data_IF_771762144191
#
_entry.id   IF_771762144191
#
_cell.length_a   1.000
_cell.length_b   1.000
_cell.length_c   1.000
_cell.angle_alpha   90.00
_cell.angle_beta   90.00
_cell.angle_gamma   90.00
#
_symmetry.space_group_name_H-M   'P 1'
#
loop_
_entity.id
_entity.type
_entity.pdbx_description
1 polymer ?
#
# COMPACT_ATOMS: atom_id res chain seq x y z
N UNK A 1 -31.35 -17.69 -5.63
CA UNK A 1 -30.07 -18.53 -5.62
C UNK A 1 -28.66 -18.77 -6.47
N UNK A 2 -28.07 -17.62 -6.45
CA UNK A 2 -26.91 -17.43 -7.68
C UNK A 2 -26.35 -18.98 -7.57
N UNK A 3 -25.59 -19.76 -8.55
CA UNK A 3 -24.69 -20.81 -8.43
C UNK A 3 -23.96 -20.62 -8.37
N UNK A 4 -23.19 -20.62 -7.12
CA UNK A 4 -21.50 -20.09 -6.98
C UNK A 4 -20.70 -20.25 -7.99
N UNK A 5 -20.16 -19.79 -8.42
CA UNK A 5 -19.18 -19.90 -9.73
C UNK A 5 -18.13 -20.34 -9.15
N UNK A 6 -17.36 -21.07 -10.21
CA UNK A 6 -16.37 -21.41 -9.46
C UNK A 6 -14.70 -20.81 -9.10
N UNK A 7 -15.48 -19.64 -10.01
CA UNK A 7 -15.14 -17.94 -9.26
C UNK A 7 -14.99 -17.62 -8.54
N UNK A 8 -16.12 -17.59 -8.03
CA UNK A 8 -16.67 -16.76 -6.86
C UNK A 8 -15.89 -17.92 -5.65
N UNK A 9 -15.63 -19.01 -5.79
CA UNK A 9 -15.27 -19.69 -4.67
C UNK A 9 -13.84 -19.53 -4.42
N UNK A 10 -12.85 -19.72 -5.60
CA UNK A 10 -11.47 -19.15 -5.96
C UNK A 10 -10.96 -17.84 -5.18
N UNK A 11 -12.22 -16.62 -5.64
CA UNK A 11 -11.64 -15.47 -4.91
C UNK A 11 -11.84 -15.06 -3.65
N UNK A 12 -13.15 -15.68 -3.12
CA UNK A 12 -13.26 -15.82 -1.65
C UNK A 12 -12.11 -17.05 -0.90
N UNK A 13 -11.49 -17.79 -1.45
CA UNK A 13 -10.79 -18.86 -0.82
C UNK A 13 -8.79 -18.10 -0.89
N UNK A 14 -8.71 -17.24 -1.78
CA UNK A 14 -7.33 -16.50 -1.98
C UNK A 14 -7.87 -15.12 -1.42
N UNK A 15 -8.64 -14.70 -1.38
CA UNK A 15 -8.97 -13.08 -0.09
C UNK A 15 -8.73 -13.58 1.11
N UNK A 16 -9.28 -14.95 1.72
CA UNK A 16 -9.47 -15.50 3.01
C UNK A 16 -7.97 -15.93 3.34
N UNK A 17 -6.84 -16.51 2.25
CA UNK A 17 -5.77 -17.13 2.46
C UNK A 17 -4.73 -15.34 2.53
N UNK A 18 -5.13 -14.50 1.82
CA UNK A 18 -4.65 -13.29 1.48
C UNK A 18 -4.58 -12.89 2.71
N UNK A 19 -5.79 -12.62 3.35
CA UNK A 19 -6.37 -11.94 4.90
C UNK A 19 -5.59 -12.61 6.07
N UNK A 20 -5.59 -13.79 5.83
CA UNK A 20 -4.93 -15.07 7.27
C UNK A 20 -3.46 -14.35 7.38
N UNK A 21 -2.74 -14.79 6.05
CA UNK A 21 -1.66 -14.33 5.88
C UNK A 21 -1.00 -12.80 6.35
N UNK A 22 -1.81 -12.38 5.93
CA UNK A 22 -1.68 -10.38 6.05
C UNK A 22 -1.93 -10.23 7.33
N UNK A 23 -2.63 -10.93 8.43
CA UNK A 23 -2.66 -10.69 10.08
C UNK A 23 -1.49 -11.49 10.49
N UNK A 24 -1.28 -12.37 10.12
CA UNK A 24 -0.24 -13.26 10.71
C UNK A 24 1.63 -12.59 10.71
N UNK A 25 1.42 -12.26 9.08
CA UNK A 25 2.70 -11.32 8.30
C UNK A 25 3.03 -10.41 9.78
N UNK A 26 1.84 -9.15 9.47
CA UNK A 26 1.38 -8.15 10.27
C UNK A 26 1.89 -8.35 11.51
N UNK A 27 1.23 -8.93 12.14
CA UNK A 27 1.48 -9.64 13.52
C UNK A 27 2.94 -10.10 14.15
N UNK A 28 3.85 -11.16 13.05
CA UNK A 28 4.86 -11.17 13.64
C UNK A 28 6.02 -10.02 13.47
N UNK A 29 5.36 -9.33 12.60
CA UNK A 29 6.87 -8.05 12.39
C UNK A 29 6.28 -6.57 13.68
N UNK A 30 5.20 -6.83 14.16
CA UNK A 30 4.55 -5.74 15.07
C UNK A 30 5.13 -6.66 16.16
N UNK A 31 5.55 -7.77 16.70
CA UNK A 31 6.03 -8.52 17.59
C UNK A 31 7.36 -8.31 17.48
N UNK A 32 8.46 -8.41 16.30
CA UNK A 32 9.61 -8.38 16.42
C UNK A 32 10.24 -6.68 16.11
N UNK A 33 9.41 -5.53 15.53
CA UNK A 33 9.36 -4.46 15.84
C UNK A 33 9.74 -4.20 17.76
N UNK A 34 8.78 -4.15 17.86
CA UNK A 34 8.68 -4.36 19.94
C UNK A 34 9.65 -4.59 20.53
N UNK A 35 10.29 -5.94 20.21
CA UNK A 35 10.99 -7.03 21.12
C UNK A 35 12.71 -7.17 20.31
N UNK A 36 12.69 -6.71 19.20
CA UNK A 36 14.55 -6.79 18.28
C UNK A 36 14.63 -5.56 17.99
N UNK A 37 13.66 -4.54 17.84
CA UNK A 37 14.39 -3.51 17.56
C UNK A 37 15.19 -2.56 17.80
N UNK A 38 17.07 -2.38 17.55
CA UNK A 38 17.69 -1.73 18.06
C UNK A 38 17.83 -0.42 18.13
N UNK A 39 17.58 -0.11 19.27
CA UNK A 39 17.76 1.36 19.78
C UNK A 39 18.28 2.40 18.67
N UNK A 40 18.61 2.42 17.99
CA UNK A 40 19.05 3.24 17.34
C UNK A 40 18.21 3.49 16.27
N UNK A 41 17.00 3.00 16.07
CA UNK A 41 15.98 2.91 14.83
C UNK A 41 14.72 4.27 15.66
N UNK A 42 15.11 4.52 16.95
CA UNK A 42 14.32 5.08 17.75
C UNK A 42 12.98 5.53 17.13
N UNK A 43 12.35 6.75 16.55
CA UNK A 43 11.00 6.72 16.40
C UNK A 43 10.20 6.05 14.78
N UNK A 44 11.41 5.62 14.24
CA UNK A 44 10.83 4.73 13.50
C UNK A 44 10.20 3.69 13.25
N UNK A 45 9.88 2.78 14.54
CA UNK A 45 9.65 1.85 15.28
C UNK A 45 7.89 1.93 15.28
N UNK A 46 7.97 2.97 15.70
CA UNK A 46 6.71 3.67 15.63
C UNK A 46 5.68 4.07 14.32
N UNK A 47 6.20 4.40 13.31
CA UNK A 47 5.92 4.36 11.85
C UNK A 47 5.30 3.27 11.37
N UNK A 48 6.43 2.09 11.48
CA UNK A 48 6.16 0.74 11.05
C UNK A 48 5.18 -0.11 11.81
N UNK A 49 5.55 0.03 12.89
CA UNK A 49 4.55 -0.47 13.32
C UNK A 49 2.56 0.06 12.60
N UNK A 50 2.80 1.33 12.70
CA UNK A 50 0.74 2.38 12.46
C UNK A 50 1.01 1.39 11.08
N UNK A 51 1.82 1.19 10.13
CA UNK A 51 1.74 0.35 8.88
C UNK A 51 1.47 -0.80 9.04
N UNK A 52 1.68 -1.63 9.57
CA UNK A 52 1.51 -2.94 9.71
C UNK A 52 -0.30 -3.05 10.55
N UNK A 53 -0.25 -2.35 11.33
CA UNK A 53 -1.84 -2.14 11.55
C UNK A 53 -2.62 -1.28 10.79
N UNK A 54 -2.56 -0.49 9.88
CA UNK A 54 -2.80 -0.03 8.94
C UNK A 54 -3.35 -1.43 7.76
N UNK A 55 -1.88 -1.88 7.36
CA UNK A 55 -2.18 -2.99 6.55
C UNK A 55 -3.14 -4.20 7.14
N UNK A 56 -3.59 -4.17 8.33
CA UNK A 56 -4.21 -5.39 8.73
C UNK A 56 -5.80 -4.75 8.79
N UNK A 57 -5.94 -3.58 8.62
CA UNK A 57 -7.36 -3.00 8.89
C UNK A 57 -7.71 -3.11 7.30
N UNK A 58 -6.44 -2.62 6.09
CA UNK A 58 -6.66 -2.43 4.94
C UNK A 58 -7.59 -4.07 4.55
N UNK A 59 -6.93 -5.58 5.17
CA UNK A 59 -7.03 -6.77 5.04
C UNK A 59 -8.36 -6.99 5.33
N UNK A 60 -8.87 -6.41 6.50
CA UNK A 60 -10.55 -6.47 7.73
C UNK A 60 -11.40 -5.63 6.46
N UNK A 61 -10.84 -4.69 5.45
CA UNK A 61 -11.97 -3.99 5.21
C UNK A 61 -12.13 -4.70 3.53
N UNK A 62 -11.25 -5.45 2.93
CA UNK A 62 -11.41 -6.18 1.88
C UNK A 62 -11.64 -7.21 2.21
N UNK A 63 -11.80 -8.18 3.16
CA UNK A 63 -12.76 -9.37 3.49
C UNK A 63 -14.34 -8.85 3.75
N UNK A 64 -14.45 -7.84 4.02
CA UNK A 64 -15.66 -7.74 4.34
C UNK A 64 -16.57 -7.28 2.86
N UNK A 65 -15.91 -6.47 2.58
CA UNK A 65 -16.70 -6.15 1.47
C UNK A 65 -16.31 -6.97 0.18
N UNK A 66 -15.05 -7.64 -0.12
CA UNK A 66 -14.77 -8.65 -1.13
C UNK A 66 -15.58 -8.34 -2.74
N UNK A 67 -15.12 -6.92 -2.54
CA UNK A 67 -15.42 -6.53 -4.23
C UNK A 67 -15.18 -6.93 -5.26
N UNK A 68 -15.65 -6.76 -6.43
CA UNK A 68 -14.83 -7.60 -7.70
C UNK A 68 -15.02 -6.23 -8.38
N UNK A 69 -13.87 -6.31 -9.31
CA UNK A 69 -13.27 -5.12 -10.07
C UNK A 69 -13.83 -5.81 -11.85
N UNK A 70 -14.61 -4.78 -12.49
CA UNK A 70 -15.21 -5.11 -13.83
C UNK A 70 -14.83 -4.10 -15.21
N UNK A 71 -14.60 -4.56 -16.26
CA UNK A 71 -14.63 -3.50 -17.34
C UNK A 71 -15.36 -3.39 -17.57
N UNK A 72 -16.02 -1.66 -17.74
CA UNK A 72 -17.22 -1.68 -18.32
C UNK A 72 -17.13 -0.45 -19.58
N UNK A 73 -16.55 -1.22 -20.00
CA UNK A 73 -16.02 -0.39 -21.70
C UNK A 73 -15.65 0.93 -21.89
N UNK A 74 -16.21 1.57 -21.95
CA UNK A 74 -15.46 3.40 -21.84
C UNK A 74 -15.32 3.65 -20.34
N UNK A 75 -14.99 2.76 -19.59
CA UNK A 75 -14.33 2.89 -17.89
C UNK A 75 -14.32 1.75 -17.41
N UNK A 76 -14.73 2.20 -15.78
CA UNK A 76 -14.43 0.81 -15.17
C UNK A 76 -15.83 0.93 -13.84
N UNK A 77 -16.25 -0.68 -13.45
CA UNK A 77 -16.43 -0.76 -12.08
C UNK A 77 -15.97 -1.58 -11.44
N UNK A 78 -16.43 -1.23 -9.77
CA UNK A 78 -16.32 -1.48 -8.59
C UNK A 78 -17.43 -2.04 -8.04
N UNK A 79 -17.84 -3.31 -7.93
CA UNK A 79 -19.08 -3.89 -7.39
C UNK A 79 -18.85 -4.84 -5.77
N UNK A 80 -19.97 -4.08 -5.22
CA UNK A 80 -19.84 -5.41 -3.67
C UNK A 80 -21.69 -5.41 -3.39
N UNK A 81 -21.34 -6.79 -2.91
CA UNK A 81 -23.00 -7.27 -2.54
C UNK A 81 -22.99 -5.91 -1.12
N UNK A 82 -24.69 -5.86 -1.21
CA UNK A 82 -25.19 -5.44 -0.14
C UNK A 82 -25.83 -5.68 0.69
N UNK A 83 -25.02 -5.86 1.73
CA UNK A 83 -25.05 -7.50 3.18
C UNK A 83 -26.38 -6.89 3.50
N UNK A 84 -27.12 -7.44 4.14
CA UNK A 84 -28.49 -7.11 5.36
C UNK A 84 -27.57 -7.00 6.81
N UNK A 85 -26.67 -5.49 6.49
CA UNK A 85 -26.38 -4.58 7.45
C UNK A 85 -26.82 -3.64 8.17
N UNK A 86 -26.33 -2.93 9.11
CA UNK A 86 -27.29 -2.09 9.35
C UNK A 86 -26.96 -0.52 8.59
N UNK A 87 -25.67 -0.64 7.82
CA UNK A 87 -25.35 -0.08 6.69
C UNK A 87 -25.94 0.52 5.45
N UNK A 88 -26.40 -0.28 5.11
CA UNK A 88 -28.01 0.03 3.89
C UNK A 88 -26.58 0.58 2.80
N UNK A 89 -27.70 0.55 1.38
CA UNK A 89 -26.52 0.54 0.45
C UNK A 89 -25.39 1.53 0.14
N UNK A 90 -26.01 3.28 0.75
CA UNK A 90 -25.20 3.75 1.03
C UNK A 90 -24.31 4.05 1.80
N UNK A 91 -24.25 2.89 2.98
CA UNK A 91 -22.74 2.70 3.83
C UNK A 91 -21.90 1.53 3.33
N UNK A 92 -22.56 0.68 2.28
CA UNK A 92 -21.59 -0.10 1.69
C UNK A 92 -20.87 0.58 0.64
N UNK A 93 -21.28 1.63 -0.58
CA UNK A 93 -20.72 2.29 -0.68
C UNK A 93 -19.35 3.40 -0.06
N UNK A 94 -19.82 3.85 0.57
CA UNK A 94 -19.36 4.17 1.33
C UNK A 94 -17.77 3.68 1.91
N UNK A 95 -18.06 2.03 2.64
CA UNK A 95 -17.08 1.38 2.62
C UNK A 95 -16.00 1.11 1.37
N UNK A 96 -16.47 0.50 0.38
CA UNK A 96 -16.26 0.51 -1.36
C UNK A 96 -15.19 1.77 -1.40
N UNK A 97 -15.46 2.82 -1.10
CA UNK A 97 -14.59 4.22 -1.33
C UNK A 97 -13.50 4.09 -0.69
N UNK A 98 -13.90 3.74 0.84
CA UNK A 98 -12.61 3.36 2.02
C UNK A 98 -11.35 2.81 1.39
N UNK A 99 -12.21 1.09 1.49
CA UNK A 99 -10.73 0.33 0.55
C UNK A 99 -10.45 1.23 -0.48
N UNK A 100 -10.99 2.01 -1.51
CA UNK A 100 -9.70 2.98 -2.53
C UNK A 100 -9.36 3.77 -2.06
N UNK A 101 -9.67 4.59 -1.07
CA UNK A 101 -9.33 5.45 -0.30
C UNK A 101 -7.88 4.98 0.46
N UNK A 102 -7.82 4.01 0.90
CA UNK A 102 -6.67 2.73 1.14
C UNK A 102 -5.19 3.06 0.53
N UNK A 103 -5.90 3.24 -1.36
CA UNK A 103 -4.89 3.37 -1.78
C UNK A 103 -4.12 4.33 -1.77
N UNK A 104 -4.40 5.91 -1.04
CA UNK A 104 -4.23 6.82 -1.20
C UNK A 104 -2.92 7.05 0.15
N UNK A 105 -3.83 6.57 1.54
CA UNK A 105 -3.12 6.59 2.68
C UNK A 105 -1.61 5.25 2.51
N UNK A 106 -1.74 4.93 1.78
CA UNK A 106 -0.92 3.48 1.19
C UNK A 106 0.38 4.20 0.65
N UNK A 107 0.07 5.06 -0.26
CA UNK A 107 1.25 5.58 -1.30
C UNK A 107 1.59 6.96 -0.04
N UNK A 108 1.14 7.67 0.60
CA UNK A 108 1.62 8.67 1.48
C UNK A 108 2.20 8.09 2.61
N UNK A 109 1.88 6.99 2.88
CA UNK A 109 2.19 6.28 3.90
C UNK A 109 3.93 6.01 3.53
N UNK A 110 4.21 5.51 2.35
CA UNK A 110 5.57 4.96 1.49
C UNK A 110 6.60 6.38 1.91
N UNK A 111 5.75 7.02 1.31
CA UNK A 111 6.80 8.76 0.92
C UNK A 111 6.84 8.79 2.18
N UNK A 112 6.14 9.15 3.25
CA UNK A 112 6.48 9.42 4.26
C UNK A 112 7.89 8.73 5.29
N UNK A 113 7.91 7.41 4.82
CA UNK A 113 8.94 6.42 5.01
C UNK A 113 10.43 6.90 4.29
N UNK A 114 9.98 7.10 2.85
CA UNK A 114 11.35 7.74 2.51
C UNK A 114 11.65 9.05 2.72
N UNK A 115 10.94 10.01 3.26
CA UNK A 115 11.35 11.34 3.71
C UNK A 115 11.90 10.78 5.30
N UNK A 116 11.18 10.25 6.12
CA UNK A 116 12.00 9.79 7.20
C UNK A 116 13.38 9.36 7.36
N UNK A 117 13.55 8.62 6.31
CA UNK A 117 14.71 7.75 5.78
C UNK A 117 15.96 8.50 5.18
N UNK A 118 15.11 9.80 4.59
CA UNK A 118 16.40 10.50 4.16
C UNK A 118 16.83 11.63 5.14
N UNK A 119 16.13 12.06 6.50
CA UNK A 119 16.28 12.72 7.44
C UNK A 119 17.54 12.21 8.73
N UNK A 120 16.66 10.42 8.42
CA UNK A 120 17.84 10.07 8.92
C UNK A 120 19.02 9.83 8.13
N UNK A 121 19.07 9.86 7.14
CA UNK A 121 20.57 9.96 6.08
C UNK A 121 21.25 10.73 6.49
N UNK A 122 20.55 12.09 6.40
CA UNK A 122 20.95 13.38 6.23
C UNK A 122 21.64 14.05 7.85
N UNK A 123 21.57 13.92 8.77
CA UNK A 123 21.72 13.68 10.22
C UNK A 123 21.88 15.10 10.68
N UNK A 124 21.37 16.02 10.04
CA UNK A 124 21.21 17.26 9.99
C UNK A 124 20.27 17.69 11.76
N UNK A 125 20.01 16.25 12.30
CA UNK A 125 18.88 16.73 13.36
C UNK A 125 17.31 16.77 13.47
N UNK A 126 16.97 16.73 11.74
CA UNK A 126 15.61 16.86 11.67
C UNK A 126 14.83 15.35 11.59
N UNK A 127 15.40 14.76 12.45
CA UNK A 127 14.56 13.39 12.78
C UNK A 127 13.79 14.11 14.27
N UNK A 128 14.14 15.14 14.92
CA UNK A 128 13.31 16.01 15.87
C UNK A 128 11.60 16.08 15.19
N UNK A 129 11.71 16.19 13.57
CA UNK A 129 10.42 16.29 13.68
C UNK A 129 9.41 15.52 13.27
N UNK A 130 10.12 14.00 13.83
CA UNK A 130 9.69 12.61 14.14
C UNK A 130 9.25 12.10 15.21
N UNK A 131 9.28 13.27 15.90
CA UNK A 131 9.41 12.94 17.63
C UNK A 131 7.95 13.52 18.44
N UNK A 132 7.55 13.31 19.61
CA UNK A 132 6.47 13.63 20.46
C UNK A 132 5.43 14.12 19.15
N UNK A 133 4.72 15.39 19.72
CA UNK A 133 3.56 15.86 18.61
C UNK A 133 3.50 15.69 17.37
N UNK A 134 4.91 16.19 16.91
CA UNK A 134 5.06 15.87 15.64
C UNK A 134 5.47 14.57 14.68
N UNK A 135 4.98 13.79 15.36
CA UNK A 135 5.01 12.38 15.13
C UNK A 135 3.21 12.10 14.90
N UNK A 136 2.62 12.58 15.36
CA UNK A 136 1.11 12.45 15.50
C UNK A 136 0.60 13.16 14.02
N UNK A 137 1.41 14.14 13.69
CA UNK A 137 1.42 15.26 12.15
C UNK A 137 1.26 14.02 11.51
N UNK A 138 2.63 13.65 11.54
CA UNK A 138 3.04 12.23 10.29
C UNK A 138 2.01 11.46 10.30
N UNK A 139 1.42 10.53 11.11
CA UNK A 139 0.61 9.84 11.38
C UNK A 139 -0.63 10.37 10.60
N UNK A 140 -1.12 11.43 10.78
CA UNK A 140 -2.46 11.93 10.28
C UNK A 140 -2.72 11.99 8.81
N UNK A 141 -1.05 12.65 8.02
CA UNK A 141 -1.23 12.60 6.56
C UNK A 141 -1.82 11.52 5.86
N UNK A 142 -1.29 10.33 6.27
CA UNK A 142 -1.88 8.99 5.06
C UNK A 142 -3.21 8.69 5.84
N UNK A 143 -4.13 9.15 6.41
CA UNK A 143 -5.43 9.30 6.22
C UNK A 143 -6.15 10.44 6.09
N UNK A 144 -5.20 11.71 6.02
CA UNK A 144 -6.24 12.78 5.38
C UNK A 144 -6.04 12.64 3.78
N UNK A 145 -5.26 12.03 3.43
CA UNK A 145 -5.19 11.93 1.67
C UNK A 145 -5.92 10.39 1.45
N UNK A 146 -6.16 9.34 2.56
CA UNK A 146 -6.73 8.20 2.05
C UNK A 146 -8.81 9.49 2.37
N UNK A 147 -8.93 10.17 2.92
CA UNK A 147 -10.44 10.33 3.70
C UNK A 147 -10.44 11.75 2.06
N UNK A 148 -9.59 12.31 2.08
CA UNK A 148 -9.87 12.99 0.71
C UNK A 148 -10.09 12.57 -0.80
N UNK A 149 -9.17 11.19 -0.76
CA UNK A 149 -9.20 10.04 -1.79
C UNK A 149 -11.26 9.53 -1.98
N UNK A 150 -11.41 8.75 -0.72
CA UNK A 150 -12.88 8.51 -0.18
C UNK A 150 -13.61 8.91 -0.60
N UNK A 151 -13.64 10.72 -0.58
CA UNK A 151 -14.73 12.07 -0.27
C UNK A 151 -14.67 12.25 -1.70
N UNK A 152 -13.23 12.50 -2.88
CA UNK A 152 -13.54 12.07 -4.11
C UNK A 152 -14.32 10.98 -5.04
N UNK A 153 -14.30 9.92 -4.52
CA UNK A 153 -14.62 8.36 -4.94
C UNK A 153 -15.96 8.23 -4.90
N UNK A 154 -16.96 8.83 -3.51
CA UNK A 154 -18.17 8.79 -3.17
C UNK A 154 -18.75 9.95 -3.84
N UNK A 155 -18.01 10.81 -3.96
CA UNK A 155 -18.96 12.35 -4.84
C UNK A 155 -19.13 12.12 -6.42
N UNK A 156 -17.69 11.65 -7.18
CA UNK A 156 -17.40 11.21 -8.55
C UNK A 156 -17.97 9.84 -9.05
N UNK A 157 -18.21 8.61 -8.16
CA UNK A 157 -17.69 7.84 -8.62
C UNK A 157 -18.87 6.88 -8.22
N UNK A 158 -19.89 7.09 -6.95
CA UNK A 158 -20.94 6.28 -6.38
C UNK A 158 -21.92 6.74 -7.88
N UNK A 159 -22.84 5.85 -7.67
CA UNK A 159 -23.95 5.66 -8.56
C UNK A 159 -24.88 6.56 -8.51
N UNK A 160 -25.05 7.43 -9.92
CA UNK A 160 -26.16 7.98 -10.06
C UNK A 160 -27.01 7.76 -11.51
N UNK A 161 -27.91 8.28 -10.96
CA UNK A 161 -29.02 7.81 -11.72
C UNK A 161 -28.87 7.25 -13.91
N UNK A 162 -27.92 8.52 -13.87
CA UNK A 162 -27.75 8.10 -15.31
C UNK A 162 -26.63 6.77 -15.26
N UNK A 163 -25.65 6.87 -14.67
CA UNK A 163 -24.49 5.89 -14.83
C UNK A 163 -24.79 4.36 -14.08
N UNK A 164 -26.07 4.47 -13.65
CA UNK A 164 -26.66 3.10 -12.56
C UNK A 164 -27.19 2.66 -13.68
N UNK A 165 -28.15 2.74 -14.87
CA UNK A 165 -28.96 2.33 -15.63
C UNK A 165 -28.06 1.72 -16.71
N UNK A 166 -26.80 2.62 -17.20
CA UNK A 166 -26.19 2.40 -18.25
C UNK A 166 -25.33 1.13 -17.46
N UNK A 167 -24.85 0.99 -16.03
CA UNK A 167 -23.79 0.09 -15.26
C UNK A 167 -25.08 -1.09 -15.21
N UNK A 168 -26.39 -1.09 -15.13
CA UNK A 168 -26.89 -1.89 -14.86
C UNK A 168 -27.49 -2.76 -16.20
N UNK A 169 -27.68 -2.32 -17.78
CA UNK A 169 -27.32 -2.94 -18.44
C UNK A 169 -26.35 -3.42 -18.66
N UNK A 170 -25.04 -3.21 -18.89
CA UNK A 170 -23.59 -3.71 -18.95
C UNK A 170 -23.79 -4.55 -18.29
N UNK A 171 -23.84 -4.28 -17.18
CA UNK A 171 -23.61 -6.06 -16.26
C UNK A 171 -24.56 -7.35 -16.07
N UNK A 172 -25.59 -6.87 -16.54
CA UNK A 172 -27.00 -7.91 -17.32
C UNK A 172 -26.34 -8.79 -18.48
N UNK A 173 -25.68 -7.68 -19.31
CA UNK A 173 -25.76 -8.48 -20.72
C UNK A 173 -24.10 -8.93 -20.86
N UNK A 174 -23.30 -8.13 -19.80
CA UNK A 174 -22.15 -9.23 -20.09
C UNK A 174 -21.80 -10.55 -18.83
N UNK A 175 -22.27 -9.64 -17.98
CA UNK A 175 -21.96 -10.58 -16.67
C UNK A 175 -23.08 -11.28 -16.09
N UNK A 176 -24.25 -11.25 -16.48
CA UNK A 176 -25.42 -11.82 -16.06
C UNK A 176 -25.52 -11.74 -14.41
N UNK A 177 -24.56 -10.65 -13.92
CA UNK A 177 -24.92 -9.58 -12.84
C UNK A 177 -26.42 -9.16 -12.76
N UNK A 178 -27.62 -9.60 -11.71
CA UNK A 178 -28.29 -8.54 -11.42
C UNK A 178 -27.68 -7.58 -10.24
N UNK A 179 -28.14 -6.02 -10.57
CA UNK A 179 -27.80 -5.30 -9.46
C UNK A 179 -28.58 -5.22 -8.72
N UNK A 180 -29.52 -5.68 -8.66
CA UNK A 180 -30.51 -5.30 -7.07
C UNK A 180 -30.49 -5.36 -6.15
N UNK A 181 -29.10 -6.41 -5.26
CA UNK A 181 -28.70 -6.45 -4.27
C UNK A 181 -27.20 -6.04 -3.92
N UNK A 182 -26.36 -5.07 -5.40
CA UNK A 182 -25.23 -5.13 -5.04
C UNK A 182 -25.25 -3.45 -5.40
N UNK A 183 -24.13 -2.84 -4.54
CA UNK A 183 -23.67 -1.33 -4.76
C UNK A 183 -22.39 -1.19 -5.66
N UNK A 184 -21.79 -0.38 -6.05
CA UNK A 184 -21.01 -0.06 -6.50
C UNK A 184 -19.91 1.06 -6.63
N UNK A 185 -18.81 1.35 -7.31
CA UNK A 185 -18.21 2.46 -7.50
C UNK A 185 -17.74 2.43 -8.96
N UNK A 186 -17.72 3.33 -9.61
CA UNK A 186 -17.46 3.57 -10.63
C UNK A 186 -17.32 4.72 -11.80
N UNK A 187 -16.07 4.55 -12.89
CA UNK A 187 -16.49 5.78 -13.66
C UNK A 187 -16.42 5.40 -15.18
N UNK A 188 -17.49 5.88 -15.92
CA UNK A 188 -17.83 5.76 -17.02
C UNK A 188 -17.00 6.82 -17.97
N UNK A 189 -16.15 7.15 -18.51
CA UNK A 189 -15.59 8.14 -19.08
C UNK A 189 -16.15 8.76 -20.45
N UNK A 190 -16.77 8.17 -21.12
CA UNK A 190 -17.95 8.12 -22.39
C UNK A 190 -19.01 8.00 -22.40
N UNK A 191 -20.19 8.52 -22.51
CA UNK A 191 -21.47 8.41 -22.15
C UNK A 191 -22.25 8.75 -24.03
N UNK A 192 -23.00 7.93 -23.96
CA UNK A 192 -23.82 8.12 -25.32
C UNK A 192 -25.17 8.98 -25.57
N UNK A 193 -24.50 9.97 -26.03
CA UNK A 193 -25.83 11.03 -26.72
C UNK A 193 -27.19 10.25 -26.58
N UNK A 194 -28.31 11.32 -27.26
CA UNK A 194 -29.57 11.01 -26.86
C UNK A 194 -29.59 10.35 -29.00
N UNK A 195 -29.23 10.86 -29.65
CA UNK A 195 -28.26 10.49 -31.08
C UNK A 195 -27.27 9.27 -31.37
N UNK A 196 -26.95 9.02 -29.87
CA UNK A 196 -26.15 7.49 -29.91
C UNK A 196 -24.42 7.80 -30.55
N UNK A 197 -24.08 9.82 -29.97
CA UNK A 197 -22.58 10.02 -30.51
C UNK A 197 -22.26 9.44 -28.83
N UNK A 198 -21.12 9.34 -28.69
CA UNK A 198 -20.03 9.25 -27.87
C UNK A 198 -19.39 10.77 -27.33
N UNK A 199 -19.77 10.96 -26.07
CA UNK A 199 -19.77 12.33 -25.81
C UNK A 199 -18.61 11.99 -24.31
N UNK A 200 -17.46 12.86 -24.19
CA UNK A 200 -17.18 12.95 -22.86
C UNK A 200 -17.80 13.40 -21.52
N UNK A 201 -17.90 12.13 -20.18
CA UNK A 201 -18.65 12.52 -19.46
C UNK A 201 -17.74 13.53 -18.04
N UNK A 202 -17.55 14.58 -18.63
CA UNK A 202 -16.84 15.67 -17.85
C UNK A 202 -16.74 15.50 -16.15
N UNK A 203 -17.94 14.90 -15.76
CA UNK A 203 -17.98 15.02 -13.86
C UNK A 203 -17.24 13.52 -14.18
N UNK A 204 -17.31 12.62 -14.22
CA UNK A 204 -16.14 11.58 -14.51
C UNK A 204 -15.10 11.57 -14.35
N UNK A 205 -14.90 12.44 -15.89
CA UNK A 205 -13.14 12.99 -16.14
C UNK A 205 -12.71 13.53 -14.99
N UNK A 206 -13.44 14.11 -14.48
CA UNK A 206 -13.17 14.99 -13.27
C UNK A 206 -12.45 14.85 -12.01
N UNK A 207 -12.97 13.72 -11.45
CA UNK A 207 -12.75 13.06 -10.35
C UNK A 207 -11.67 12.23 -10.88
N UNK A 208 -11.77 11.49 -12.25
CA UNK A 208 -10.52 10.73 -11.71
C UNK A 208 -9.11 11.30 -12.54
N UNK A 209 -9.38 12.54 -12.86
CA UNK A 209 -7.91 13.76 -13.15
C UNK A 209 -7.81 13.99 -11.44
N UNK A 210 -8.66 13.99 -10.39
CA UNK A 210 -8.16 14.52 -9.21
C UNK A 210 -7.39 13.65 -8.78
N UNK A 211 -8.42 12.36 -8.33
CA UNK A 211 -7.41 11.16 -8.30
C UNK A 211 -6.14 10.65 -8.78
N UNK A 212 -5.84 10.77 -10.04
CA UNK A 212 -4.14 10.64 -10.76
C UNK A 212 -3.42 11.75 -9.78
N UNK A 213 -4.04 12.80 -9.99
CA UNK A 213 -3.37 14.25 -9.23
C UNK A 213 -2.56 13.93 -8.15
N UNK A 214 -3.02 13.25 -7.58
CA UNK A 214 -3.23 13.11 -5.82
C UNK A 214 -2.11 11.52 -5.85
N UNK A 215 -2.52 10.62 -6.59
CA UNK A 215 -1.51 9.48 -7.09
C UNK A 215 0.08 10.27 -7.90
N UNK A 216 -0.17 10.72 -9.12
CA UNK A 216 1.17 12.04 -9.36
C UNK A 216 1.80 12.64 -8.20
N UNK A 217 1.39 13.36 -7.23
CA UNK A 217 2.25 14.46 -6.23
C UNK A 217 2.83 13.02 -5.47
N UNK A 218 1.79 12.18 -5.08
CA UNK A 218 2.61 10.91 -4.21
C UNK A 218 3.84 10.84 -4.73
N UNK A 219 3.77 9.94 -6.03
CA UNK A 219 5.03 9.00 -6.59
C UNK A 219 6.07 10.57 -6.92
N UNK A 220 5.75 11.65 -7.36
CA UNK A 220 7.00 12.12 -7.48
C UNK A 220 7.83 12.60 -6.11
N UNK A 221 6.73 12.96 -5.12
CA UNK A 221 7.79 13.14 -3.58
C UNK A 221 8.42 11.81 -3.12
N UNK A 222 7.96 10.48 -3.43
CA UNK A 222 8.43 9.29 -3.32
C UNK A 222 9.48 8.83 -3.90
N UNK A 223 9.29 9.41 -5.46
CA UNK A 223 11.01 9.07 -6.50
C UNK A 223 11.83 9.85 -6.04
N UNK A 224 11.37 11.73 -5.85
CA UNK A 224 12.43 12.63 -5.49
C UNK A 224 12.92 11.87 -4.40
N UNK A 225 12.58 11.70 -2.62
CA UNK A 225 13.21 11.13 -1.53
C UNK A 225 14.07 9.60 -1.86
N UNK A 226 13.34 8.79 -2.72
CA UNK A 226 14.13 7.70 -3.06
C UNK A 226 15.51 7.89 -3.79
N UNK A 227 15.55 8.74 -4.62
CA UNK A 227 16.75 9.52 -5.23
C UNK A 227 17.77 10.03 -4.18
N UNK A 228 16.93 11.05 -3.37
CA UNK A 228 17.73 11.47 -2.39
C UNK A 228 18.73 10.45 -1.61
N UNK A 229 17.93 9.69 -0.67
CA UNK A 229 18.28 8.53 0.02
C UNK A 229 19.41 7.67 -0.67
N UNK A 230 19.28 7.68 -1.85
CA UNK A 230 20.00 6.51 -2.84
C UNK A 230 21.39 7.33 -2.34
N UNK A 231 21.53 9.03 -3.04
CA UNK A 231 22.91 9.23 -3.36
C UNK A 231 23.22 9.39 -1.65
N UNK A 232 22.27 9.41 -0.95
CA UNK A 232 23.10 10.05 0.57
C UNK A 232 23.46 8.73 0.94
N UNK A 233 23.40 7.63 0.53
CA UNK A 233 24.14 6.26 1.01
C UNK A 233 25.23 6.20 0.21
N UNK A 234 24.98 6.10 -0.98
CA UNK A 234 26.65 6.20 -1.68
C UNK A 234 27.95 7.12 -0.36
N UNK A 235 27.37 8.72 -0.13
CA UNK A 235 28.26 9.46 0.02
C UNK A 235 28.10 8.70 1.88
N UNK A 236 27.47 8.07 2.38
CA UNK A 236 27.68 7.65 3.99
C UNK A 236 28.73 6.48 4.00
N UNK A 237 29.57 6.08 3.06
CA UNK A 237 30.59 5.18 2.94
C UNK A 237 32.00 5.69 3.23
N UNK A 238 31.87 7.22 3.03
CA UNK A 238 33.18 8.17 3.17
C UNK A 238 33.03 8.62 4.57
N UNK A 239 31.98 8.30 5.30
CA UNK A 239 32.09 9.65 6.62
C UNK A 239 32.69 9.16 7.99
N UNK A 240 33.38 7.77 7.72
CA UNK A 240 33.98 7.41 9.12
C UNK A 240 33.05 6.24 9.97
N UNK A 241 31.78 6.01 9.78
CA UNK A 241 30.80 5.61 10.22
C UNK A 241 31.27 4.25 10.70
N UNK A 242 30.61 3.66 11.98
CA UNK A 242 30.67 2.59 12.96
C UNK A 242 30.32 1.61 11.55
N UNK A 243 30.84 0.17 11.02
CA UNK A 243 30.69 -0.85 10.41
C UNK A 243 29.14 -1.09 10.47
N UNK A 244 28.83 -1.57 11.98
CA UNK A 244 27.30 -1.72 12.04
C UNK A 244 26.42 -0.98 11.86
N UNK A 245 26.36 0.60 12.40
CA UNK A 245 25.48 1.50 11.90
C UNK A 245 25.47 1.69 10.23
N UNK A 246 26.28 1.96 9.89
CA UNK A 246 26.15 1.91 7.71
C UNK A 246 25.63 0.54 7.56
N UNK A 247 25.89 -0.60 8.09
CA UNK A 247 25.46 -1.72 7.36
C UNK A 247 23.58 -1.71 7.73
N UNK A 248 23.26 -1.35 8.98
CA UNK A 248 21.45 -1.04 9.60
C UNK A 248 20.99 -0.19 8.63
N UNK A 249 22.09 1.04 8.52
CA UNK A 249 21.48 2.42 7.04
C UNK A 249 21.09 1.31 5.85
N UNK A 250 22.07 0.77 5.02
CA UNK A 250 22.34 0.04 4.06
C UNK A 250 20.49 -0.91 4.45
N UNK A 251 21.04 -2.00 5.45
CA UNK A 251 19.74 -2.97 5.16
C UNK A 251 18.12 -2.05 5.39
N UNK A 252 18.19 -1.25 6.14
CA UNK A 252 16.84 -0.70 6.18
C UNK A 252 16.24 0.06 4.93
N UNK A 253 17.20 1.26 4.17
CA UNK A 253 17.05 1.58 2.73
C UNK A 253 16.40 0.41 1.65
N UNK A 254 17.48 -0.83 1.53
CA UNK A 254 16.77 -2.19 0.87
C UNK A 254 15.69 -2.27 1.34
N UNK A 255 15.65 -2.70 2.50
CA UNK A 255 13.91 -2.93 2.89
C UNK A 255 12.67 -2.08 2.45
N UNK A 256 13.00 -1.09 2.87
CA UNK A 256 12.01 -0.06 2.16
C UNK A 256 12.15 0.10 1.01
N UNK A 257 13.17 0.07 0.06
CA UNK A 257 12.46 0.24 -1.13
C UNK A 257 11.98 -1.24 -2.39
N UNK A 258 12.48 -2.52 -1.57
CA UNK A 258 11.89 -3.78 -1.77
C UNK A 258 10.63 -3.60 -1.24
N UNK A 259 10.14 -3.64 -0.31
CA UNK A 259 8.23 -2.82 0.53
C UNK A 259 7.63 -2.14 -0.14
N UNK A 260 8.80 -1.07 -0.68
CA UNK A 260 8.13 0.14 -1.83
C UNK A 260 7.27 -0.46 -3.49
N UNK A 261 8.16 -1.86 -3.79
CA UNK A 261 8.14 -1.78 -4.95
C UNK A 261 6.78 -2.73 -5.04
N UNK A 262 6.57 -3.18 -3.67
CA UNK A 262 5.52 -4.49 -3.62
C UNK A 262 4.24 -4.11 -3.91
N UNK A 263 3.34 -2.69 -3.71
CA UNK A 263 2.42 -2.18 -3.85
C UNK A 263 2.54 -1.22 -5.42
N UNK A 264 3.67 -0.99 -5.31
CA UNK A 264 3.95 -0.57 -6.65
C UNK A 264 3.41 -1.27 -7.64
N UNK A 265 3.49 -2.90 -7.64
CA UNK A 265 3.69 -3.62 -8.59
C UNK A 265 2.13 -4.72 -8.66
N UNK A 266 2.05 -4.92 -6.93
CA UNK A 266 0.42 -5.27 -6.87
C UNK A 266 -0.70 -4.12 -6.60
N UNK A 267 -0.19 -3.30 -6.82
CA UNK A 267 -1.46 -2.25 -6.48
C UNK A 267 -1.41 -0.95 -7.42
N UNK A 268 -0.81 -0.16 -7.49
CA UNK A 268 -0.43 1.06 -8.70
C UNK A 268 0.15 0.43 -9.59
N UNK A 269 0.63 -0.23 -10.05
CA UNK A 269 0.84 -0.71 -11.97
C UNK A 269 -0.89 -1.39 -12.14
N UNK A 270 -1.16 -2.41 -11.48
CA UNK A 270 -2.38 -3.51 -12.66
C UNK A 270 -3.71 -2.36 -11.98
N UNK A 271 -3.99 -1.38 -10.88
CA UNK A 271 -5.03 -0.49 -11.07
C UNK A 271 -4.67 0.49 -11.80
N UNK A 272 -3.28 1.38 -11.93
CA UNK A 272 -3.34 2.41 -12.61
C UNK A 272 -3.69 1.95 -13.91
N UNK A 273 -3.42 0.97 -14.73
CA UNK A 273 -3.14 0.59 -15.78
C UNK A 273 -4.86 0.30 -16.18
N UNK A 274 -5.33 -0.39 -15.20
CA UNK A 274 -6.61 -0.73 -15.36
C UNK A 274 -7.73 0.88 -15.31
N UNK A 275 -7.38 1.95 -14.79
CA UNK A 275 -8.10 2.87 -14.68
C UNK A 275 -7.99 3.77 -15.85
N UNK A 276 -6.70 3.67 -16.43
CA UNK A 276 -5.98 4.77 -17.67
C UNK A 276 -6.61 3.98 -19.30
N UNK A 277 -5.94 2.64 -19.04
CA UNK A 277 -6.48 1.95 -20.72
C UNK A 277 -8.03 2.87 -21.04
N UNK A 278 -9.11 2.61 -20.33
CA UNK A 278 -9.76 3.23 -20.95
C UNK A 278 -10.72 4.27 -21.80
N UNK A 279 -9.58 5.58 -21.16
CA UNK A 279 -9.66 6.52 -21.52
C UNK A 279 -8.86 6.70 -23.36
N UNK A 280 -7.94 6.05 -23.34
CA UNK A 280 -7.42 5.56 -24.81
C UNK A 280 -8.23 4.40 -25.55
N UNK A 281 -9.37 4.04 -25.08
CA UNK A 281 -10.09 3.00 -25.88
C UNK A 281 -10.02 1.52 -25.76
N UNK A 282 -8.78 1.01 -24.89
CA UNK A 282 -8.30 -0.17 -24.70
C UNK A 282 -8.81 -0.83 -23.49
N UNK A 283 -10.01 -2.10 -24.22
CA UNK A 283 -10.96 -2.35 -22.66
C UNK A 283 -9.80 -3.82 -22.72
N UNK A 284 -10.02 -4.15 -21.07
CA UNK A 284 -9.35 -5.31 -20.51
C UNK A 284 -10.26 -5.94 -19.41
N UNK A 285 -10.98 -6.82 -20.77
CA UNK A 285 -12.22 -7.40 -19.29
C UNK A 285 -11.37 -8.58 -18.46
N UNK A 286 -10.77 -9.78 -19.28
CA UNK A 286 -10.19 -10.55 -18.29
C UNK A 286 -8.79 -9.97 -16.69
N UNK A 287 -8.56 -8.29 -16.97
CA UNK A 287 -7.75 -7.93 -16.26
C UNK A 287 -8.47 -7.68 -15.16
N UNK A 288 -9.78 -7.37 -15.31
CA UNK A 288 -10.23 -7.02 -13.82
C UNK A 288 -10.41 -8.23 -12.46
N UNK A 289 -10.50 -9.24 -13.24
CA UNK A 289 -10.60 -10.36 -12.30
C UNK A 289 -8.73 -10.54 -11.78
N UNK A 290 -7.84 -10.69 -12.45
CA UNK A 290 -6.43 -10.74 -12.18
C UNK A 290 -6.51 -9.39 -11.12
N UNK A 291 -6.54 -8.56 -11.35
CA UNK A 291 -6.11 -6.98 -10.74
C UNK A 291 -7.13 -7.80 -9.14
N UNK A 292 -8.34 -7.95 -8.75
CA UNK A 292 -8.34 -8.52 -7.97
C UNK A 292 -8.13 -9.77 -6.84
N UNK A 293 -7.16 -10.14 -7.45
CA UNK A 293 -6.47 -11.38 -6.85
C UNK A 293 -4.92 -10.39 -6.52
N UNK A 294 -4.36 -9.91 -7.45
CA UNK A 294 -3.29 -9.18 -7.41
C UNK A 294 -2.96 -8.12 -5.93
N UNK A 295 -4.15 -7.77 -6.07
CA UNK A 295 -3.98 -6.34 -4.94
C UNK A 295 -4.35 -6.91 -3.67
N UNK A 296 -5.29 -8.39 -3.58
CA UNK A 296 -5.39 -8.62 -2.31
C UNK A 296 -4.22 -9.34 -1.19
N UNK A 297 -3.24 -9.63 -2.42
CA UNK A 297 -2.34 -10.02 -2.15
C UNK A 297 -1.06 -9.38 -1.40
N UNK A 298 -1.10 -7.99 -1.90
CA UNK A 298 -0.42 -6.45 -1.30
C UNK A 298 0.02 -7.13 0.62
N UNK A 299 -0.86 -6.84 1.48
CA UNK A 299 -0.50 -6.50 2.79
C UNK A 299 -0.36 -8.01 3.05
N UNK A 300 -0.13 -8.93 2.75
CA UNK A 300 0.29 -10.64 3.06
C UNK A 300 1.69 -9.95 2.74
N UNK A 301 2.36 -9.73 1.66
CA UNK A 301 3.48 -9.30 1.03
C UNK A 301 4.47 -8.55 1.86
N UNK A 302 3.73 -7.26 2.11
CA UNK A 302 4.17 -6.01 1.74
C UNK A 302 5.30 -6.41 3.78
N UNK A 303 5.27 -6.81 4.98
CA UNK A 303 6.16 -7.28 5.97
C UNK A 303 7.41 -7.62 5.31
N UNK A 304 7.03 -8.83 4.88
CA UNK A 304 8.23 -9.55 4.80
C UNK A 304 9.58 -9.01 4.17
N UNK A 305 9.57 -8.24 3.54
CA UNK A 305 11.43 -7.38 3.19
C UNK A 305 11.77 -6.78 4.13
N UNK A 306 10.99 -6.51 5.26
CA UNK A 306 11.25 -5.82 6.81
C UNK A 306 11.67 -7.04 7.45
N UNK A 307 11.08 -7.70 7.02
CA UNK A 307 11.39 -9.22 8.18
C UNK A 307 12.75 -9.73 7.63
N UNK A 308 12.84 -10.16 6.36
CA UNK A 308 13.87 -10.99 5.35
C UNK A 308 15.18 -10.28 5.50
N UNK A 309 15.24 -9.17 4.91
CA UNK A 309 16.40 -8.36 4.72
C UNK A 309 16.90 -7.29 5.70
N UNK A 310 16.33 -6.84 6.71
CA UNK A 310 16.87 -6.61 8.28
C UNK A 310 17.07 -7.77 9.21
N UNK A 311 18.91 -7.79 9.55
CA UNK A 311 19.18 -8.83 10.18
C UNK A 311 18.51 -9.18 11.78
N UNK A 312 18.71 -8.04 12.33
CA UNK A 312 18.09 -8.09 14.11
C UNK A 312 16.23 -9.07 13.68
N UNK A 313 15.73 -8.71 12.93
CA UNK A 313 14.85 -9.38 12.58
C UNK A 313 14.67 -10.43 12.47
N UNK A 314 15.59 -10.71 10.79
CA UNK A 314 15.66 -12.17 10.53
C UNK A 314 16.12 -13.05 11.27
N UNK A 315 17.61 -12.92 11.96
CA UNK A 315 17.97 -13.72 12.96
C UNK A 315 16.97 -14.48 14.05
N UNK A 316 16.44 -13.11 14.31
CA UNK A 316 15.19 -13.51 15.86
C UNK A 316 14.06 -14.21 15.39
N UNK A 317 13.68 -14.46 14.19
CA UNK A 317 12.92 -15.24 13.60
C UNK A 317 13.18 -16.49 13.33
N UNK A 318 14.90 -16.69 12.56
CA UNK A 318 15.34 -18.36 12.37
C UNK A 318 15.64 -18.50 13.77
N UNK A 319 16.11 -18.05 14.54
CA UNK A 319 16.44 -18.19 16.24
C UNK A 319 15.32 -19.03 16.95
N UNK A 320 14.16 -18.15 16.85
CA UNK A 320 12.56 -18.77 17.19
C UNK A 320 12.18 -20.29 16.38
N UNK A 321 12.84 -20.38 15.48
CA UNK A 321 12.30 -21.60 14.71
C UNK A 321 13.58 -22.56 14.31
N UNK A 322 13.97 -22.67 15.56
CA UNK A 322 15.81 -23.53 15.65
C UNK A 322 16.78 -23.43 15.11
N UNK A 323 16.59 -22.30 13.53
CA UNK A 323 17.86 -22.65 12.05
C UNK A 323 19.29 -22.25 13.32
N UNK A 324 19.82 -22.97 12.95
CA UNK A 324 21.81 -23.09 12.86
C UNK A 324 22.21 -21.55 12.18
N UNK A 325 22.57 -20.93 12.83
CA UNK A 325 23.10 -19.33 12.12
C UNK A 325 24.59 -19.92 11.70
N UNK A 326 25.48 -18.46 10.81
CA UNK A 326 26.68 -18.50 10.44
C UNK A 326 27.01 -17.46 11.41
N UNK A 327 28.57 -17.54 11.96
CA UNK A 327 28.59 -16.83 13.39
C UNK A 327 29.77 -16.17 12.54
N UNK A 328 28.97 -14.79 11.82
CA UNK A 328 29.34 -13.20 11.84
C UNK A 328 28.51 -12.79 12.10
N UNK A 329 28.11 -12.38 13.54
CA UNK A 329 27.74 -11.23 14.14
C UNK A 329 28.57 -9.79 14.21
N UNK A 330 28.07 -8.63 13.51
CA UNK A 330 28.76 -7.61 14.06
C UNK A 330 27.16 -6.90 14.82
N UNK A 331 27.97 -7.01 16.48
CA UNK A 331 27.25 -6.30 17.17
C UNK A 331 27.26 -5.11 17.56
N UNK A 332 26.35 -4.33 18.37
CA UNK A 332 26.46 -2.57 18.31
C UNK A 332 27.60 -2.84 19.21
N UNK A 333 28.24 -3.91 20.13
CA UNK A 333 28.79 -4.21 21.46
C UNK A 333 30.22 -4.47 21.06
N UNK A 334 30.32 -5.14 19.86
CA UNK A 334 31.49 -5.98 18.92
C UNK A 334 32.60 -4.48 18.50
N UNK A 335 32.34 -3.51 18.51
CA UNK A 335 33.12 -2.61 17.91
C UNK A 335 34.06 -1.95 18.79
N UNK A 336 35.74 -1.97 18.42
CA UNK A 336 36.46 -1.52 19.67
C UNK A 336 36.59 -0.38 19.43
N UNK A 337 35.62 0.69 20.30
CA UNK A 337 36.37 2.14 20.51
C UNK A 337 37.24 2.27 20.91
N UNK A 338 38.44 2.34 20.35
CA UNK A 338 39.46 3.43 20.58
C UNK A 338 40.37 3.12 19.38
N UNK A 339 40.68 4.41 18.86
CA UNK A 339 42.02 5.00 18.75
C UNK A 339 43.27 4.78 19.44
N UNK A 340 43.53 3.66 19.56
CA UNK A 340 44.62 3.56 20.52
C UNK A 340 45.58 3.70 19.97
N UNK A 341 46.73 4.47 19.67
CA UNK A 341 48.01 4.26 19.30
C UNK A 341 48.69 3.56 19.76
N UNK A 342 49.15 2.39 19.05
CA UNK A 342 50.15 1.53 19.57
C UNK A 342 52.00 2.37 19.44
N UNK A 343 52.01 2.61 20.45
CA UNK A 343 53.57 2.90 20.31
C UNK A 343 54.12 1.75 21.03
N UNK A 344 54.34 0.46 20.65
CA UNK A 344 55.29 -0.11 20.97
C UNK A 344 56.51 0.72 20.87
N UNK A 345 56.96 0.69 22.64
CA UNK A 345 58.13 0.76 22.58
C UNK A 345 58.12 0.15 23.98
N UNK A 346 59.42 -1.01 23.83
CA UNK A 346 59.82 -1.52 24.74
C UNK A 346 61.07 -2.85 24.51
N UNK A 347 62.10 -2.29 24.50
CA UNK A 347 63.16 -3.03 24.14
C UNK A 347 63.41 -4.81 24.29
#
# INVERSE_FOLDING_TARGET
MKQETAFDAMKSSVQTIAFIFSCFSNLILIFLICTKSPKRLGSYKYLMVYFCVFAICFSVLDIILQPYILSAGPGFIVITEIKNTFLGSFGETCLLSSLCGCFGCILATIAIHFIFRYFALERKGKLRYFQGQYLIGWLSIPGIVGAVWTIVTVYFCAPNDITMEYSRQLMKDHYQIDLNNVTYIGSIYFIKDGKGNSMPNEFALLGMAILFSIMGVSLSILAFFATKCYNRIKTLIYEGESSFTRNLQKQLYKALVAQASIPMLFIFMPVGLYLTLPLVGIQLEVSGEIVTFVYALYPALDPLPIIFIIDNYRYAIFDFLGCCHPTNRVNAEDEPTSVSRHISNCN
#
